data_IF_711275527685
#
_entry.id   IF_711275527685
#
_cell.length_a   1.000
_cell.length_b   1.000
_cell.length_c   1.000
_cell.angle_alpha   90.00
_cell.angle_beta   90.00
_cell.angle_gamma   90.00
#
_symmetry.space_group_name_H-M   'P 1'
#
loop_
_entity.id
_entity.type
_entity.pdbx_description
1 polymer ?
#
# COMPACT_ATOMS: atom_id res chain seq x y z
N UNK A 1 -23.76 -19.92 5.59
CA UNK A 1 -23.76 -18.44 5.46
C UNK A 1 -22.66 -18.13 4.08
N UNK A 2 -23.19 -17.18 3.11
CA UNK A 2 -22.49 -16.65 2.05
C UNK A 2 -21.55 -15.65 2.28
N UNK A 3 -20.17 -15.48 1.91
CA UNK A 3 -19.14 -14.90 1.59
C UNK A 3 -19.03 -14.01 0.56
N UNK A 4 -18.12 -12.87 0.43
CA UNK A 4 -17.70 -12.47 -0.45
C UNK A 4 -16.79 -13.32 -1.41
N UNK A 5 -15.55 -13.44 -0.09
CA UNK A 5 -14.72 -14.21 -0.85
C UNK A 5 -14.08 -15.09 0.09
N UNK A 6 -13.52 -16.39 0.00
CA UNK A 6 -13.26 -17.61 0.91
C UNK A 6 -11.79 -17.47 0.42
N UNK A 7 -10.97 -17.44 0.96
CA UNK A 7 -9.22 -18.28 0.78
C UNK A 7 -9.35 -19.44 1.73
N UNK A 8 -9.18 -20.51 0.85
CA UNK A 8 -8.86 -21.95 1.84
C UNK A 8 -7.94 -22.58 1.18
N UNK A 9 -7.52 -23.08 2.23
CA UNK A 9 -6.37 -24.36 2.56
C UNK A 9 -4.88 -23.85 2.54
N UNK A 10 -4.52 -22.67 3.07
CA UNK A 10 -4.13 -21.53 3.57
C UNK A 10 -3.12 -21.88 5.11
N UNK A 11 -1.74 -22.02 5.02
CA UNK A 11 -1.08 -21.64 6.07
C UNK A 11 -1.62 -20.03 6.50
N UNK A 12 -2.48 -20.14 8.02
CA UNK A 12 -2.17 -18.27 8.06
C UNK A 12 -1.27 -18.11 9.32
N UNK A 13 -0.77 -16.81 8.77
CA UNK A 13 0.21 -16.21 9.82
C UNK A 13 -0.54 -14.77 10.11
N UNK A 14 -1.18 -14.12 11.37
CA UNK A 14 -2.07 -13.59 11.35
C UNK A 14 -1.84 -12.46 12.20
N UNK A 15 0.02 -11.82 12.00
CA UNK A 15 0.38 -10.89 12.63
C UNK A 15 0.44 -10.67 13.50
N UNK A 16 0.21 -11.80 14.82
CA UNK A 16 -0.23 -11.54 15.98
C UNK A 16 0.98 -12.09 17.00
N UNK A 17 2.23 -12.89 16.25
CA UNK A 17 3.04 -13.54 16.68
C UNK A 17 2.64 -14.52 17.28
N UNK A 18 1.46 -15.74 17.37
CA UNK A 18 1.47 -16.35 17.09
C UNK A 18 2.01 -17.55 16.28
N UNK A 19 1.58 -18.95 16.18
CA UNK A 19 2.27 -19.76 16.03
C UNK A 19 1.72 -19.76 14.73
N UNK A 20 2.02 -20.14 13.09
CA UNK A 20 1.34 -20.75 11.75
C UNK A 20 0.47 -21.91 12.29
N UNK A 21 -1.21 -21.91 11.50
CA UNK A 21 -2.08 -22.62 11.29
C UNK A 21 -2.61 -22.62 9.96
N UNK A 22 -3.23 -24.08 9.77
CA UNK A 22 -3.88 -24.40 8.53
C UNK A 22 -5.41 -23.51 9.00
N UNK A 23 -5.85 -22.82 7.86
CA UNK A 23 -7.43 -22.68 7.59
C UNK A 23 -7.38 -21.78 6.66
N UNK A 24 -8.56 -21.66 6.52
CA UNK A 24 -9.97 -20.77 5.79
C UNK A 24 -9.70 -18.99 6.15
N UNK A 25 -9.37 -18.37 5.33
CA UNK A 25 -10.13 -17.12 5.59
C UNK A 25 -11.42 -16.51 4.91
N UNK A 26 -12.80 -15.91 5.94
CA UNK A 26 -13.80 -15.35 4.82
C UNK A 26 -13.96 -14.08 4.51
N UNK A 27 -14.23 -13.65 3.85
CA UNK A 27 -14.52 -12.11 3.28
C UNK A 27 -15.78 -11.81 3.13
N UNK A 28 -16.19 -10.73 3.85
CA UNK A 28 -17.34 -9.75 3.39
C UNK A 28 -17.56 -8.55 4.12
N UNK A 29 -18.22 -7.74 3.50
CA UNK A 29 -18.04 -6.30 3.34
C UNK A 29 -16.97 -5.57 3.97
N UNK A 30 -15.94 -5.84 3.06
CA UNK A 30 -14.81 -5.67 2.73
C UNK A 30 -13.60 -6.19 4.39
N UNK A 31 -14.48 -6.61 5.23
CA UNK A 31 -13.47 -6.80 6.55
C UNK A 31 -13.42 -8.63 6.56
N UNK A 32 -12.70 -8.91 7.05
CA UNK A 32 -11.73 -10.81 7.96
C UNK A 32 -13.29 -10.62 8.97
N UNK A 33 -13.98 -11.47 7.97
CA UNK A 33 -15.61 -11.75 8.89
C UNK A 33 -15.72 -13.46 9.10
N UNK A 34 -14.83 -14.49 9.41
CA UNK A 34 -14.36 -15.55 9.81
C UNK A 34 -13.01 -15.77 9.48
N UNK A 35 -12.32 -16.79 10.38
CA UNK A 35 -11.32 -17.74 10.40
C UNK A 35 -11.66 -19.13 10.56
N UNK A 36 -10.60 -20.17 10.20
CA UNK A 36 -10.99 -21.37 10.75
C UNK A 36 -11.25 -22.37 9.46
N UNK A 37 -11.77 -23.40 10.09
CA UNK A 37 -12.77 -24.34 8.85
C UNK A 37 -13.67 -23.94 8.12
N UNK A 38 -13.82 -23.68 7.05
CA UNK A 38 -15.13 -22.83 6.27
C UNK A 38 -15.54 -24.18 5.15
N UNK A 39 -15.40 -25.25 5.43
CA UNK A 39 -15.71 -26.28 4.19
C UNK A 39 -17.15 -26.05 4.12
N UNK A 40 -18.05 -26.12 4.53
CA UNK A 40 -19.78 -25.65 5.19
C UNK A 40 -20.26 -24.33 4.71
N UNK A 41 -18.84 -23.69 4.51
CA UNK A 41 -19.59 -22.35 3.40
C UNK A 41 -19.42 -22.06 1.88
N UNK A 42 -20.29 -20.82 1.46
CA UNK A 42 -20.25 -20.74 0.29
C UNK A 42 -19.61 -19.43 0.24
N UNK A 43 -19.46 -18.87 -1.17
CA UNK A 43 -18.79 -17.57 -1.43
C UNK A 43 -19.22 -17.11 -2.89
N UNK A 44 -18.98 -16.02 -3.21
CA UNK A 44 -18.85 -15.31 -4.39
C UNK A 44 -17.65 -15.85 -5.14
N UNK A 45 -16.72 -15.63 -4.46
CA UNK A 45 -15.26 -16.10 -4.60
C UNK A 45 -14.61 -17.12 -4.33
N UNK A 46 -13.89 -17.92 -4.53
CA UNK A 46 -13.43 -18.41 -3.75
C UNK A 46 -11.80 -19.30 -4.48
N UNK A 47 -10.97 -18.66 -3.13
CA UNK A 47 -9.24 -18.07 -3.96
C UNK A 47 -8.56 -19.91 -2.95
N UNK A 48 -7.77 -20.95 -3.70
CA UNK A 48 -7.24 -21.82 -3.30
C UNK A 48 -5.71 -21.64 -3.00
N UNK A 49 -5.52 -21.13 -1.50
CA UNK A 49 -4.11 -21.25 -0.94
C UNK A 49 -3.48 -22.49 -0.62
N UNK A 50 -3.62 -23.50 -1.15
CA UNK A 50 -2.73 -24.89 -0.96
C UNK A 50 -1.49 -24.56 -1.24
N UNK A 51 -0.64 -24.64 0.23
CA UNK A 51 0.70 -25.18 0.08
C UNK A 51 1.42 -23.62 -0.01
N UNK A 52 0.32 -22.31 0.27
CA UNK A 52 0.66 -21.13 0.55
C UNK A 52 0.45 -20.55 1.53
N UNK A 53 0.92 -19.45 2.44
CA UNK A 53 1.24 -18.46 3.17
C UNK A 53 0.41 -17.36 2.99
N UNK A 54 -0.89 -17.13 3.98
CA UNK A 54 -2.04 -16.31 3.60
C UNK A 54 -1.65 -15.12 5.32
N UNK A 55 -1.21 -13.96 5.05
CA UNK A 55 -0.70 -13.15 5.76
C UNK A 55 -1.17 -11.76 5.54
N UNK A 56 -1.85 -11.03 6.08
CA UNK A 56 -1.95 -9.47 5.98
C UNK A 56 -1.41 -8.96 5.20
N UNK A 57 -1.35 -7.71 4.43
CA UNK A 57 -0.86 -6.95 4.14
C UNK A 57 0.26 -6.74 4.86
N UNK A 58 1.69 -6.09 4.38
CA UNK A 58 2.85 -5.35 4.61
C UNK A 58 2.56 -3.87 4.92
N UNK A 59 2.47 -3.84 5.91
CA UNK A 59 2.90 -2.33 6.44
C UNK A 59 4.38 -2.02 6.45
N UNK A 60 4.90 -0.72 4.58
CA UNK A 60 5.85 -0.15 4.80
C UNK A 60 6.16 0.80 5.86
N UNK A 61 7.18 1.08 7.00
CA UNK A 61 6.59 2.01 7.70
C UNK A 61 8.11 2.97 7.32
N UNK A 62 9.21 2.93 6.62
CA UNK A 62 10.05 3.61 5.59
C UNK A 62 10.09 3.70 4.49
N UNK A 63 9.06 4.98 3.68
CA UNK A 63 9.44 4.93 2.41
C UNK A 63 9.99 6.37 1.81
N UNK A 64 9.98 6.87 0.35
CA UNK A 64 9.99 7.48 -0.42
C UNK A 64 8.92 7.87 -1.32
N UNK A 65 8.05 7.06 -1.25
CA UNK A 65 7.10 7.16 -2.49
C UNK A 65 6.54 8.95 -2.24
N UNK A 66 6.63 9.40 -2.04
CA UNK A 66 5.46 10.85 -2.14
C UNK A 66 5.89 11.67 -3.64
N UNK A 67 6.74 11.20 -3.96
CA UNK A 67 6.70 11.94 -5.61
C UNK A 67 5.82 10.72 -6.45
N UNK A 68 6.27 9.16 -6.57
CA UNK A 68 6.05 8.18 -6.90
C UNK A 68 4.68 8.50 -6.86
N UNK A 69 3.56 8.61 -5.86
CA UNK A 69 2.11 8.32 -5.77
C UNK A 69 1.28 9.25 -7.03
N UNK A 70 2.15 10.81 -7.67
CA UNK A 70 1.77 11.21 -8.48
C UNK A 70 1.81 10.39 -9.87
N UNK A 71 1.82 9.92 -10.13
CA UNK A 71 2.17 8.69 -11.67
C UNK A 71 1.78 7.72 -11.52
N UNK A 72 1.73 7.16 -10.41
CA UNK A 72 1.75 5.83 -10.53
C UNK A 72 1.02 5.41 -8.45
N UNK A 73 0.04 6.11 -8.67
CA UNK A 73 -1.22 6.09 -7.46
C UNK A 73 -1.18 4.47 -6.81
N UNK A 74 -1.24 3.55 -7.40
CA UNK A 74 -1.49 1.93 -6.78
C UNK A 74 -0.12 1.67 -6.78
N UNK A 75 1.35 2.56 -6.53
CA UNK A 75 2.69 1.95 -6.05
C UNK A 75 2.80 0.83 -5.92
N UNK A 76 2.75 0.88 -7.72
CA UNK A 76 2.89 -1.10 -8.11
C UNK A 76 4.21 -1.47 -7.74
N UNK A 77 4.93 -0.92 -7.73
CA UNK A 77 6.44 -1.41 -7.39
C UNK A 77 6.27 -1.99 -5.73
N UNK A 78 5.85 -1.64 -5.06
CA UNK A 78 5.18 -1.93 -3.60
C UNK A 78 3.92 -2.91 -3.58
N UNK A 79 3.22 -2.31 -4.23
CA UNK A 79 1.64 -3.00 -4.14
C UNK A 79 1.57 -4.55 -4.28
N UNK A 80 2.35 -4.69 -5.79
CA UNK A 80 2.95 -6.10 -6.05
C UNK A 80 3.67 -7.15 -5.17
N UNK A 81 4.45 -6.56 -4.32
CA UNK A 81 5.01 -7.26 -3.19
C UNK A 81 3.99 -7.65 -2.34
N UNK A 82 3.06 -7.32 -2.23
CA UNK A 82 1.94 -6.88 -1.01
C UNK A 82 2.06 -6.60 0.09
N UNK A 83 2.75 -4.82 -0.12
CA UNK A 83 2.78 -4.10 0.63
C UNK A 83 1.05 -3.34 0.50
N UNK A 84 0.16 -3.20 1.45
CA UNK A 84 -1.10 -2.80 1.42
C UNK A 84 -1.19 -1.23 2.36
N UNK A 85 0.01 -0.88 2.84
CA UNK A 85 0.11 0.78 3.64
C UNK A 85 1.43 1.46 3.85
N UNK A 86 1.76 1.98 2.95
CA UNK A 86 2.98 2.95 3.11
C UNK A 86 2.91 3.97 3.95
N UNK A 87 3.90 4.14 4.72
CA UNK A 87 4.26 5.53 5.71
C UNK A 87 5.22 6.07 4.75
N UNK A 88 4.34 7.62 4.35
CA UNK A 88 5.48 8.72 3.64
C UNK A 88 6.37 9.91 4.13
N UNK A 89 7.17 9.87 4.38
CA UNK A 89 7.12 11.51 4.65
C UNK A 89 8.30 11.19 5.98
N UNK A 90 8.57 9.81 6.86
CA UNK A 90 8.94 10.29 7.86
C UNK A 90 10.75 9.91 8.08
N UNK A 91 11.28 9.94 6.91
CA UNK A 91 12.76 9.98 7.01
C UNK A 91 13.12 11.12 7.18
N UNK A 92 12.20 12.43 6.80
CA UNK A 92 12.78 13.84 7.29
C UNK A 92 12.46 14.51 5.83
N UNK A 93 12.95 13.77 4.44
CA UNK A 93 12.42 14.28 3.09
C UNK A 93 11.19 13.75 2.61
N UNK A 94 10.52 15.01 1.86
CA UNK A 94 9.27 15.01 1.78
C UNK A 94 9.36 16.25 0.32
N UNK A 95 7.85 16.27 0.07
CA UNK A 95 7.48 16.94 -1.00
C UNK A 95 6.68 17.88 0.14
N UNK A 96 6.34 17.70 1.08
CA UNK A 96 5.25 18.53 1.42
C UNK A 96 5.50 18.92 2.85
N UNK A 97 5.50 20.45 3.51
CA UNK A 97 5.13 22.25 2.88
C UNK A 97 6.45 22.21 1.98
N UNK A 98 6.50 22.48 0.54
CA UNK A 98 7.17 23.03 -0.32
C UNK A 98 6.34 24.54 -0.55
N UNK A 99 7.81 25.02 -0.80
CA UNK A 99 7.26 26.51 -1.58
C UNK A 99 7.56 26.66 -3.38
N UNK A 100 6.97 27.35 -4.07
CA UNK A 100 7.00 26.89 -5.11
C UNK A 100 8.69 27.41 -6.21
N UNK A 101 9.33 28.04 -5.36
CA UNK A 101 10.64 28.51 -5.44
C UNK A 101 11.71 27.15 -5.21
N UNK A 102 11.20 26.56 -4.12
CA UNK A 102 12.31 25.34 -3.62
C UNK A 102 11.65 24.11 -4.33
N UNK A 103 11.01 23.95 -5.57
CA UNK A 103 10.34 22.52 -6.04
C UNK A 103 11.44 21.93 -6.39
N UNK A 104 11.95 22.70 -7.13
CA UNK A 104 13.03 22.08 -8.46
C UNK A 104 14.34 21.82 -7.41
N UNK A 105 14.59 22.54 -6.26
CA UNK A 105 15.03 21.77 -5.22
C UNK A 105 15.20 20.66 -4.55
N UNK A 106 13.97 20.04 -4.01
CA UNK A 106 13.22 19.27 -3.51
C UNK A 106 13.52 17.93 -4.66
N UNK A 107 13.18 18.57 -5.87
CA UNK A 107 13.35 17.70 -6.72
C UNK A 107 14.88 16.98 -7.07
N UNK A 108 15.50 17.76 -7.11
CA UNK A 108 16.88 17.57 -7.11
C UNK A 108 18.04 16.43 -6.00
N UNK A 109 17.25 16.89 -4.94
CA UNK A 109 17.11 16.04 -3.51
C UNK A 109 16.86 14.81 -3.62
N UNK A 110 15.98 14.73 -3.93
CA UNK A 110 15.19 13.29 -4.20
C UNK A 110 15.72 12.35 -4.96
N UNK A 111 16.49 12.57 -6.76
CA UNK A 111 17.13 12.68 -7.08
C UNK A 111 18.27 11.70 -6.94
N UNK A 112 19.07 12.10 -5.65
CA UNK A 112 20.07 11.93 -5.05
C UNK A 112 19.75 10.58 -3.93
N UNK A 113 18.29 10.09 -4.04
CA UNK A 113 17.79 9.54 -2.44
C UNK A 113 17.89 8.06 -3.38
N UNK A 114 16.48 8.71 -4.62
CA UNK A 114 15.53 7.63 -5.57
C UNK A 114 16.57 7.01 -6.57
N UNK A 115 17.43 8.18 -7.00
CA UNK A 115 18.00 7.47 -8.36
C UNK A 115 16.60 7.55 -9.46
N UNK A 116 15.82 8.85 -9.43
CA UNK A 116 14.94 9.45 -10.01
C UNK A 116 15.19 10.94 -10.57
N UNK A 117 15.33 10.70 -11.87
CA UNK A 117 15.92 11.99 -12.97
C UNK A 117 14.82 13.41 -11.94
N UNK A 118 15.33 14.54 -11.46
CA UNK A 118 15.05 15.81 -11.23
C UNK A 118 13.15 15.65 -11.93
N UNK A 119 14.02 16.07 -13.16
CA UNK A 119 13.07 16.56 -14.24
C UNK A 119 12.07 15.84 -14.26
N UNK A 120 12.11 13.85 -14.26
CA UNK A 120 10.61 13.52 -14.21
C UNK A 120 9.91 13.14 -12.95
N UNK A 121 10.40 14.06 -11.62
CA UNK A 121 9.84 14.28 -10.42
C UNK A 121 8.84 15.63 -10.90
N UNK A 122 9.69 16.63 -11.59
CA UNK A 122 9.14 17.80 -11.88
C UNK A 122 7.84 17.78 -12.63
N UNK A 123 8.18 16.93 -13.83
CA UNK A 123 7.13 16.79 -14.80
C UNK A 123 5.60 15.78 -14.38
N UNK A 124 6.19 14.66 -13.42
CA UNK A 124 5.37 13.67 -13.20
C UNK A 124 4.60 14.35 -11.71
N UNK A 125 4.49 15.15 -11.15
CA UNK A 125 3.80 16.16 -10.25
C UNK A 125 2.50 17.68 -10.98
N UNK A 126 1.69 17.10 -10.20
CA UNK A 126 0.94 18.15 -10.48
C UNK A 126 1.12 19.43 -9.57
N UNK A 127 2.19 19.72 -8.46
CA UNK A 127 2.91 20.86 -7.74
C UNK A 127 1.50 21.87 -7.65
N UNK A 128 -0.04 21.17 -7.28
CA UNK A 128 -0.68 22.26 -6.97
C UNK A 128 -1.16 22.88 -5.80
N UNK A 129 0.49 22.13 -4.49
CA UNK A 129 0.31 22.55 -2.96
C UNK A 129 1.20 23.23 -2.85
N UNK A 130 1.41 23.96 -1.32
CA UNK A 130 2.56 24.52 -1.12
C UNK A 130 2.49 24.16 0.81
N UNK A 131 1.11 23.38 1.24
CA UNK A 131 1.18 23.04 2.44
C UNK A 131 1.07 21.24 2.34
N UNK A 132 1.13 21.22 3.68
CA UNK A 132 0.51 19.71 3.70
C UNK A 132 -1.20 19.36 3.68
N UNK A 133 -1.75 20.03 3.75
CA UNK A 133 -2.82 19.44 3.62
C UNK A 133 -3.37 19.98 2.28
N UNK A 134 -2.86 21.18 1.23
CA UNK A 134 -3.36 20.86 -0.17
C UNK A 134 -2.44 19.67 -0.85
N UNK A 135 -1.06 18.83 -0.23
CA UNK A 135 -0.82 17.78 -0.99
C UNK A 135 -1.48 16.54 -0.90
N UNK A 136 -2.41 16.26 1.02
CA UNK A 136 -3.07 15.38 0.81
C UNK A 136 -4.04 15.32 0.05
N UNK A 137 -4.93 16.05 -0.55
CA UNK A 137 -5.65 16.70 -1.17
C UNK A 137 -5.49 16.60 -2.97
N UNK A 138 -4.48 16.42 -3.24
CA UNK A 138 -3.61 16.03 -4.51
C UNK A 138 -3.85 15.02 -4.49
N UNK A 139 -2.88 14.26 -3.37
CA UNK A 139 -3.40 13.00 -3.58
C UNK A 139 -4.35 12.25 -3.59
N UNK A 140 -5.39 12.59 -2.68
CA UNK A 140 -6.48 12.21 -3.01
C UNK A 140 -7.49 12.30 -3.71
N UNK A 141 -7.31 12.93 -4.89
CA UNK A 141 -7.98 13.12 -6.17
C UNK A 141 -6.93 11.90 -7.20
N UNK A 142 -6.59 11.49 -6.72
CA UNK A 142 -5.31 10.52 -7.70
C UNK A 142 -6.22 9.25 -8.10
#
# INVERSE_FOLDING_TARGET
INYETIITGGTIVDGTGGAPYQGDVAIKDGRIAKLGDLVEHSAGKTIDATGQTVTPGFVDLHTHLDAQVGWDPELTSSSYHGVTTALIGNCGVGFAPVAEKNRQYMAKLMESVEDIAAEAILDGLPWNWTDYGGYLDSAQAL
#
